data_IF_530895708270
#
_entry.id   IF_530895708270
#
_cell.length_a   1.000
_cell.length_b   1.000
_cell.length_c   1.000
_cell.angle_alpha   90.00
_cell.angle_beta   90.00
_cell.angle_gamma   90.00
#
_symmetry.space_group_name_H-M   'P 1'
#
loop_
_entity.id
_entity.type
_entity.pdbx_description
1 polymer ?
#
# COMPACT_ATOMS: atom_id res chain seq x y z
N UNK A 1 -9.93 20.56 14.71
CA UNK A 1 -9.01 20.40 13.57
C UNK A 1 -9.85 20.51 12.38
N UNK A 2 -8.83 20.75 11.58
CA UNK A 2 -9.79 21.00 10.33
C UNK A 2 -8.92 19.51 9.16
N UNK A 3 -9.55 18.79 8.29
CA UNK A 3 -9.24 17.74 7.96
C UNK A 3 -9.66 17.91 6.37
N UNK A 4 -10.02 18.94 5.83
CA UNK A 4 -9.41 19.08 4.70
C UNK A 4 -8.80 19.13 4.17
N UNK A 5 -9.05 17.98 2.95
CA UNK A 5 -7.56 17.79 1.78
C UNK A 5 -7.39 19.15 0.84
N UNK A 6 -6.63 20.12 0.59
CA UNK A 6 -6.42 20.49 -0.57
C UNK A 6 -6.82 20.09 -1.93
N UNK A 7 -6.98 20.33 -2.86
CA UNK A 7 -7.45 19.83 -4.00
C UNK A 7 -6.73 19.37 -4.86
N UNK A 8 -5.56 19.92 -5.16
CA UNK A 8 -4.38 19.62 -5.70
C UNK A 8 -3.99 18.12 -5.13
N UNK A 9 -4.01 17.92 -3.67
CA UNK A 9 -3.29 17.07 -2.51
C UNK A 9 -4.71 15.66 -3.33
N UNK A 10 -5.70 16.22 -3.18
CA UNK A 10 -7.30 14.90 -3.74
C UNK A 10 -6.80 14.01 -4.77
N UNK A 11 -6.48 14.77 -6.20
CA UNK A 11 -6.44 15.00 -7.28
C UNK A 11 -5.01 13.83 -7.40
N UNK A 12 -4.17 14.43 -6.74
CA UNK A 12 -2.60 13.53 -6.92
C UNK A 12 -2.96 11.86 -6.11
N UNK A 13 -3.84 12.18 -4.81
CA UNK A 13 -4.36 10.83 -4.20
C UNK A 13 -5.19 9.72 -5.40
N UNK A 14 -6.29 10.47 -6.27
CA UNK A 14 -6.79 9.75 -6.69
C UNK A 14 -6.06 9.44 -8.29
N UNK A 15 -5.04 9.40 -8.72
CA UNK A 15 -3.76 9.02 -9.66
C UNK A 15 -3.32 8.10 -8.93
N UNK A 16 -2.41 7.99 -7.61
CA UNK A 16 -2.37 7.34 -7.08
C UNK A 16 -3.02 5.88 -6.77
N UNK A 17 -4.75 5.56 -6.72
CA UNK A 17 -5.45 4.94 -6.47
C UNK A 17 -5.55 4.22 -8.00
N UNK A 18 -5.08 5.11 -9.16
CA UNK A 18 -5.51 4.65 -10.47
C UNK A 18 -4.60 3.78 -11.06
N UNK A 19 -3.21 4.43 -9.90
CA UNK A 19 -1.42 3.77 -10.08
C UNK A 19 -1.57 1.87 -9.92
N UNK A 20 -2.06 2.51 -8.46
CA UNK A 20 -2.62 0.86 -7.47
C UNK A 20 -3.06 0.01 -8.96
N UNK A 21 -4.22 0.32 -8.84
CA UNK A 21 -5.08 -0.53 -9.35
C UNK A 21 -4.77 -1.48 -10.78
N UNK A 22 -3.92 -0.39 -12.09
CA UNK A 22 -3.70 -0.28 -12.94
C UNK A 22 -2.39 -1.50 -12.82
N UNK A 23 -1.21 -1.09 -11.82
CA UNK A 23 0.16 -1.74 -12.06
C UNK A 23 0.29 -2.68 -10.76
N UNK A 24 -0.10 -2.00 -10.21
CA UNK A 24 0.21 -2.78 -8.58
C UNK A 24 -0.68 -3.99 -8.20
N UNK A 25 -1.66 -4.23 -8.51
CA UNK A 25 -2.77 -4.90 -8.29
C UNK A 25 -2.59 -6.40 -9.57
N UNK A 26 -2.61 -6.08 -10.77
CA UNK A 26 -2.18 -7.02 -11.41
C UNK A 26 -0.63 -7.33 -11.08
N UNK A 27 0.50 -7.24 -10.67
CA UNK A 27 1.66 -7.68 -10.36
C UNK A 27 1.54 -8.54 -8.79
N UNK A 28 0.39 -8.06 -8.02
CA UNK A 28 0.02 -8.73 -6.62
C UNK A 28 -0.40 -10.11 -7.25
N UNK A 29 -1.38 -10.07 -8.22
CA UNK A 29 -2.09 -11.72 -8.34
C UNK A 29 -1.02 -12.55 -9.37
N UNK A 30 -0.12 -12.18 -10.57
CA UNK A 30 0.91 -12.80 -10.79
C UNK A 30 1.50 -13.17 -10.02
N UNK A 31 1.90 -14.85 -10.52
CA UNK A 31 2.99 -15.72 -10.02
C UNK A 31 3.01 -15.94 -8.24
N UNK A 32 1.49 -15.82 -7.74
CA UNK A 32 1.10 -16.17 -6.63
C UNK A 32 1.85 -15.27 -5.86
N UNK A 33 2.28 -14.08 -6.27
CA UNK A 33 2.76 -12.72 -5.75
C UNK A 33 2.19 -12.17 -4.21
N UNK A 34 0.85 -12.93 -4.24
CA UNK A 34 -0.35 -12.68 -3.61
C UNK A 34 0.01 -13.46 -1.97
N UNK A 35 0.70 -14.42 -2.27
CA UNK A 35 1.41 -15.20 -0.94
C UNK A 35 2.23 -14.05 -0.33
N UNK A 36 2.41 -12.87 -0.88
CA UNK A 36 3.75 -11.53 -0.23
C UNK A 36 2.84 -10.53 0.85
N UNK A 37 1.48 -10.80 0.29
CA UNK A 37 0.61 -9.41 0.52
C UNK A 37 -0.66 -10.22 1.78
N UNK A 38 -0.40 -11.40 1.84
CA UNK A 38 -1.33 -11.75 3.27
C UNK A 38 -1.30 -11.10 4.21
N UNK A 39 -1.69 -10.24 4.65
CA UNK A 39 -1.71 -9.35 6.02
C UNK A 39 -1.85 -10.37 7.08
N UNK A 40 -2.11 -11.55 7.17
CA UNK A 40 -1.71 -12.49 8.81
C UNK A 40 0.10 -12.88 8.54
N UNK A 41 0.65 -12.14 7.49
CA UNK A 41 2.23 -12.34 7.76
C UNK A 41 2.78 -10.87 8.51
N UNK A 42 2.14 -10.00 8.27
CA UNK A 42 2.52 -8.48 8.32
C UNK A 42 3.60 -8.66 9.50
N UNK A 43 3.54 -9.30 11.00
CA UNK A 43 4.69 -9.64 11.70
C UNK A 43 6.09 -9.79 11.68
N UNK A 44 5.92 -10.42 10.53
CA UNK A 44 7.29 -11.18 10.03
C UNK A 44 8.05 -10.30 8.75
N UNK A 45 7.62 -8.97 8.39
CA UNK A 45 8.11 -8.88 6.97
C UNK A 45 8.59 -7.07 7.85
N UNK A 46 7.86 -6.74 8.73
CA UNK A 46 8.40 -5.36 9.51
C UNK A 46 8.51 -6.07 10.86
N UNK A 47 9.69 -5.87 11.23
CA UNK A 47 9.80 -6.07 13.15
C UNK A 47 9.52 -5.33 13.78
N UNK A 48 7.68 -4.52 13.84
CA UNK A 48 6.75 -3.92 14.29
C UNK A 48 7.36 -3.89 15.67
N UNK A 49 8.04 -4.73 16.57
CA UNK A 49 8.71 -4.42 17.91
C UNK A 49 9.75 -4.16 18.19
N UNK A 50 11.07 -3.59 16.88
CA UNK A 50 11.66 -2.67 16.35
C UNK A 50 11.94 -1.92 15.39
N UNK A 51 10.11 -1.18 15.37
CA UNK A 51 10.42 -0.16 15.00
C UNK A 51 10.26 -0.05 12.99
N UNK A 52 10.30 -1.11 12.62
CA UNK A 52 10.63 -1.96 11.30
C UNK A 52 12.25 -1.47 10.56
N UNK A 53 13.10 -1.91 11.33
CA UNK A 53 14.45 -1.98 11.65
C UNK A 53 14.74 -3.09 10.82
N UNK A 54 15.70 -3.70 10.25
CA UNK A 54 16.03 -4.76 9.66
C UNK A 54 16.83 -5.34 10.62
#
# INVERSE_FOLDING_TARGET
MDFNIPAEIAAYLRELDEFIEREIRPLERENDNIRFFDHRREHARTDWDNDGQP
#
